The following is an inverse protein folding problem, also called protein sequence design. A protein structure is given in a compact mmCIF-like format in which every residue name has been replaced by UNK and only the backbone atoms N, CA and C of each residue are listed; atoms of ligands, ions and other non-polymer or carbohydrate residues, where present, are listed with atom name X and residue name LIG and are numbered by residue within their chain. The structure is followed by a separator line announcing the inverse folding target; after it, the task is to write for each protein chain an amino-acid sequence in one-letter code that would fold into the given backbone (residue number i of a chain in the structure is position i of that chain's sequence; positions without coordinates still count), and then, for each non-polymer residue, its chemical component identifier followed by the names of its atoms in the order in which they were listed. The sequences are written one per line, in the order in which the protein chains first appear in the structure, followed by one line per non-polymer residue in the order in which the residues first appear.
data_IF_541994836195
#
_entry.id   IF_541994836195
#
_cell.length_a   1.000
_cell.length_b   1.000
_cell.length_c   1.000
_cell.angle_alpha   90.00
_cell.angle_beta   90.00
_cell.angle_gamma   90.00
#
_symmetry.space_group_name_H-M   'P 1'
#
loop_
_entity.id
_entity.type
_entity.pdbx_description
1 polymer ?
#
# COMPACT_ATOMS: atom_id res chain seq x y z
N UNK A 1 34.48 -17.03 -9.87
CA UNK A 1 32.74 -16.83 -9.89
C UNK A 1 32.60 -18.48 -9.60
N UNK A 2 31.20 -18.51 -9.35
CA UNK A 2 30.77 -20.17 -9.01
C UNK A 2 30.49 -20.80 -10.67
N UNK A 3 30.74 -22.00 -10.76
CA UNK A 3 30.22 -22.65 -11.84
C UNK A 3 29.27 -22.42 -13.09
N UNK A 4 27.84 -21.48 -12.19
CA UNK A 4 26.72 -21.52 -12.84
C UNK A 4 26.40 -19.55 -12.74
N UNK A 5 27.97 -19.16 -12.90
CA UNK A 5 27.58 -17.18 -12.81
C UNK A 5 27.25 -17.13 -14.46
N UNK A 6 26.39 -15.68 -14.19
CA UNK A 6 26.21 -15.66 -15.63
C UNK A 6 26.00 -14.08 -15.25
N UNK A 7 26.85 -13.35 -16.34
CA UNK A 7 26.97 -12.05 -16.29
C UNK A 7 25.55 -11.36 -16.61
N UNK A 8 25.30 -10.42 -15.64
CA UNK A 8 23.74 -9.29 -16.57
C UNK A 8 24.19 -8.71 -17.59
N UNK A 9 22.91 -8.56 -18.21
CA UNK A 9 22.78 -7.76 -19.54
C UNK A 9 23.44 -6.33 -19.45
N UNK A 10 23.98 -5.76 -20.38
CA UNK A 10 23.83 -3.93 -20.96
C UNK A 10 22.88 -3.97 -21.70
N UNK A 11 22.14 -3.12 -21.46
CA UNK A 11 21.01 -2.98 -22.55
C UNK A 11 21.62 -0.96 -22.65
N UNK A 12 21.78 -0.51 -24.06
CA UNK A 12 21.94 0.59 -24.64
C UNK A 12 20.95 1.25 -24.92
N UNK A 13 20.79 2.68 -24.88
CA UNK A 13 19.35 3.36 -25.79
C UNK A 13 20.14 4.34 -25.43
N UNK A 14 19.17 5.40 -26.42
CA UNK A 14 19.73 6.76 -26.63
C UNK A 14 19.08 7.43 -25.55
N UNK A 15 18.14 7.15 -24.68
CA UNK A 15 17.59 7.55 -23.85
C UNK A 15 16.55 6.30 -23.17
N UNK A 16 16.45 6.28 -21.81
CA UNK A 16 16.35 5.61 -20.36
C UNK A 16 15.36 6.16 -19.74
N UNK A 17 14.15 5.71 -19.68
CA UNK A 17 13.15 6.44 -18.99
C UNK A 17 13.02 5.47 -17.84
N UNK A 18 13.18 6.42 -16.56
CA UNK A 18 13.25 4.76 -15.20
C UNK A 18 11.79 5.43 -14.54
N UNK A 19 10.82 4.25 -14.73
CA UNK A 19 9.37 4.05 -14.11
C UNK A 19 9.33 2.96 -13.54
N UNK A 20 9.99 3.29 -12.06
CA UNK A 20 10.01 2.15 -11.20
C UNK A 20 8.75 2.37 -10.16
N UNK A 21 7.99 3.78 -9.78
CA UNK A 21 7.23 3.96 -9.18
C UNK A 21 7.91 4.60 -7.72
N UNK A 22 7.09 4.24 -6.76
CA UNK A 22 7.65 4.66 -5.35
C UNK A 22 8.81 4.37 -4.84
N UNK A 23 9.12 5.09 -4.60
CA UNK A 23 10.88 4.65 -4.06
C UNK A 23 11.74 4.22 -4.59
N UNK A 24 12.04 4.26 -5.67
CA UNK A 24 12.37 3.17 -7.26
C UNK A 24 14.03 3.45 -6.53
N UNK A 25 14.33 2.04 -7.23
CA UNK A 25 16.00 2.02 -6.41
C UNK A 25 17.59 2.82 -7.26
N UNK A 26 17.27 2.63 -8.43
CA UNK A 26 17.80 3.02 -9.78
C UNK A 26 17.79 4.68 -9.70
N UNK A 27 16.26 4.91 -9.51
CA UNK A 27 16.39 6.71 -9.52
C UNK A 27 16.61 7.23 -8.40
N UNK A 28 17.11 6.74 -7.31
CA UNK A 28 17.43 7.21 -6.02
C UNK A 28 18.60 7.06 -6.25
N UNK A 29 19.97 6.64 -7.14
CA UNK A 29 20.72 6.96 -6.70
C UNK A 29 21.26 7.71 -8.39
N UNK A 30 20.13 8.00 -9.36
CA UNK A 30 20.39 8.85 -10.38
C UNK A 30 20.14 10.25 -9.46
N UNK A 31 18.92 10.70 -8.95
CA UNK A 31 18.37 11.78 -8.19
C UNK A 31 19.99 12.39 -7.18
N UNK A 32 20.54 11.42 -6.45
CA UNK A 32 21.87 11.58 -6.10
C UNK A 32 23.14 12.14 -6.62
N UNK A 33 23.36 11.67 -8.47
CA UNK A 33 23.91 11.83 -9.16
C UNK A 33 24.07 13.09 -9.73
N UNK A 34 22.82 13.41 -10.12
CA UNK A 34 22.47 14.61 -10.53
C UNK A 34 21.97 15.64 -9.89
N UNK A 35 22.05 15.87 -8.88
CA UNK A 35 21.41 16.57 -7.67
C UNK A 35 19.70 17.30 -8.40
N UNK A 36 19.21 16.24 -8.65
CA UNK A 36 18.13 16.76 -8.78
C UNK A 36 16.69 16.82 -7.68
N UNK A 37 17.77 16.89 -6.74
CA UNK A 37 16.35 17.05 -5.95
C UNK A 37 16.61 18.53 -4.69
N UNK A 38 17.76 19.20 -5.57
CA UNK A 38 18.49 20.55 -4.53
C UNK A 38 17.62 21.40 -4.00
N UNK A 39 16.43 21.94 -4.90
CA UNK A 39 15.66 22.54 -4.32
C UNK A 39 13.95 21.97 -4.37
N UNK A 40 14.00 20.58 -3.26
CA UNK A 40 12.84 20.36 -3.23
C UNK A 40 12.75 19.57 -1.99
N UNK A 41 11.82 19.84 -1.11
CA UNK A 41 11.31 18.88 -0.07
C UNK A 41 11.72 17.66 0.01
N UNK A 42 12.23 16.68 1.20
CA UNK A 42 12.11 15.24 1.13
C UNK A 42 11.06 14.94 0.93
N UNK A 43 10.87 13.30 0.22
CA UNK A 43 9.83 12.65 -0.14
C UNK A 43 9.38 12.08 1.07
N UNK A 44 8.13 12.60 1.44
CA UNK A 44 7.34 11.75 2.25
C UNK A 44 6.29 10.30 1.92
N UNK A 45 6.47 8.78 2.98
CA UNK A 45 6.24 8.24 1.85
C UNK A 45 4.49 7.72 3.38
N UNK A 46 4.09 6.67 2.85
CA UNK A 46 3.33 5.79 3.69
C UNK A 46 3.23 4.19 2.74
N UNK A 47 3.23 3.46 3.62
CA UNK A 47 2.85 1.89 3.96
C UNK A 47 1.64 1.90 3.54
N UNK A 48 0.92 0.91 2.52
CA UNK A 48 -0.05 0.58 2.32
C UNK A 48 -0.62 -1.03 2.12
N UNK A 49 -1.04 -1.36 2.76
CA UNK A 49 -1.73 -2.73 2.61
C UNK A 49 -3.09 -2.76 2.22
N UNK A 50 -3.17 -3.53 1.42
CA UNK A 50 -4.30 -4.09 0.71
C UNK A 50 -5.06 -5.52 0.55
N UNK A 51 -5.83 -5.83 0.85
CA UNK A 51 -6.71 -7.49 0.58
C UNK A 51 -8.15 -7.18 -0.53
N UNK A 52 -8.24 -8.54 -1.53
CA UNK A 52 -9.12 -8.63 -2.19
C UNK A 52 -9.81 -9.52 -1.39
N UNK A 53 -11.67 -9.54 -0.81
CA UNK A 53 -12.04 -10.16 -0.62
C UNK A 53 -13.14 -10.46 -1.29
N UNK A 54 -13.65 -11.60 -1.53
CA UNK A 54 -15.05 -12.69 -1.61
C UNK A 54 -15.91 -12.10 -0.48
N UNK A 55 -17.04 -11.60 -0.57
CA UNK A 55 -18.11 -11.80 0.51
C UNK A 55 -19.28 -12.31 0.15
N UNK A 56 -20.11 -12.75 1.03
CA UNK A 56 -21.36 -13.18 0.36
C UNK A 56 -21.92 -12.12 -0.06
N UNK A 57 -23.50 -12.98 -1.01
CA UNK A 57 -24.09 -12.13 -1.50
C UNK A 57 -25.13 -11.41 -0.70
N UNK A 58 -25.67 -10.18 -1.39
CA UNK A 58 -26.14 -8.53 -0.82
C UNK A 58 -25.91 -7.68 0.26
N UNK A 59 -23.88 -7.64 0.80
CA UNK A 59 -22.94 -7.09 1.23
C UNK A 59 -22.32 -5.77 0.31
N UNK A 60 -22.91 -5.90 -0.79
CA UNK A 60 -22.05 -5.15 -1.71
C UNK A 60 -22.86 -4.50 -2.45
N UNK A 61 -22.42 -2.99 -2.74
CA UNK A 61 -23.31 -1.91 -3.39
C UNK A 61 -22.05 -1.47 -4.56
N UNK A 62 -21.92 -2.02 -5.71
CA UNK A 62 -21.08 -1.61 -6.50
C UNK A 62 -20.97 -0.08 -6.71
N UNK A 63 -19.82 0.23 -6.51
CA UNK A 63 -19.07 1.94 -7.28
C UNK A 63 -19.20 2.09 -5.87
N UNK A 64 -19.94 1.80 -4.73
CA UNK A 64 -19.78 2.63 -3.49
C UNK A 64 -18.48 2.37 -2.44
N UNK A 65 -17.49 3.95 -1.94
CA UNK A 65 -16.45 4.31 -1.95
C UNK A 65 -16.54 4.70 -0.70
N UNK A 66 -15.71 4.14 0.75
CA UNK A 66 -16.01 4.16 2.00
C UNK A 66 -14.22 4.45 1.81
N UNK A 67 -13.95 5.84 3.14
CA UNK A 67 -12.87 6.11 3.50
C UNK A 67 -12.91 6.16 5.18
N UNK A 68 -11.95 5.93 5.81
CA UNK A 68 -12.17 6.38 7.34
C UNK A 68 -10.98 6.93 7.80
N UNK A 69 -10.71 7.65 8.58
CA UNK A 69 -9.74 8.25 9.53
C UNK A 69 -9.86 8.00 11.10
N UNK A 70 -8.68 7.94 12.35
CA UNK A 70 -9.14 7.79 13.66
C UNK A 70 -8.84 6.30 13.71
N UNK A 71 -9.36 5.63 14.35
CA UNK A 71 -9.49 4.20 14.78
C UNK A 71 -8.97 3.24 13.75
N UNK A 72 -7.92 2.48 13.96
CA UNK A 72 -6.25 2.08 15.16
C UNK A 72 -5.48 2.89 15.11
N UNK A 73 -5.48 4.20 14.58
CA UNK A 73 -4.62 5.11 14.63
C UNK A 73 -4.91 6.09 15.66
N UNK A 74 -3.96 6.48 16.08
CA UNK A 74 -3.98 7.98 17.08
C UNK A 74 -4.21 9.16 16.58
N UNK A 75 -4.52 10.09 17.18
CA UNK A 75 -4.33 11.59 16.68
C UNK A 75 -2.50 11.94 16.03
N UNK A 76 -1.54 11.14 15.93
CA UNK A 76 -0.38 11.46 15.57
C UNK A 76 0.28 10.67 14.99
N UNK A 77 -0.79 9.91 14.42
CA UNK A 77 -0.03 8.97 13.74
C UNK A 77 -1.04 9.10 12.44
N UNK A 78 -0.48 9.56 11.08
CA UNK A 78 -1.15 9.81 9.78
C UNK A 78 -1.24 8.28 8.97
N UNK A 79 -2.83 8.07 9.12
CA UNK A 79 -3.34 6.57 8.81
C UNK A 79 -4.54 6.75 8.47
N UNK A 80 -5.44 5.77 8.11
CA UNK A 80 -6.38 5.54 7.50
C UNK A 80 -6.86 4.36 6.77
N UNK A 81 -8.24 4.16 6.37
CA UNK A 81 -8.56 2.82 5.54
C UNK A 81 -9.13 3.40 4.04
N UNK A 82 -9.33 2.69 3.38
CA UNK A 82 -9.96 2.80 1.93
C UNK A 82 -10.90 1.27 1.94
N UNK A 83 -12.25 1.45 1.76
CA UNK A 83 -12.80 0.18 1.56
C UNK A 83 -14.03 0.58 0.07
N UNK A 84 -13.96 -0.23 -0.98
CA UNK A 84 -14.37 -0.29 -2.24
C UNK A 84 -15.40 -1.35 -2.69
N UNK A 85 -16.44 -1.02 -3.00
CA UNK A 85 -17.65 -2.29 -3.12
C UNK A 85 -17.21 -2.79 -4.73
N UNK A 86 -16.97 -3.69 -5.63
CA UNK A 86 -16.29 -3.78 -6.58
C UNK A 86 -18.00 -4.71 -7.14
N UNK A 87 -18.17 -5.45 -8.67
CA UNK A 87 -18.87 -6.33 -8.79
C UNK A 87 -18.37 -7.69 -8.13
N UNK A 88 -19.70 -8.46 -8.60
CA UNK A 88 -18.94 -10.36 -8.12
C UNK A 88 -19.10 -10.12 -6.64
N UNK A 89 -19.85 -9.57 -5.44
CA UNK A 89 -19.70 -9.48 -4.45
C UNK A 89 -18.22 -9.65 -4.25
N UNK A 90 -17.66 -8.70 -4.28
CA UNK A 90 -15.93 -8.38 -4.07
C UNK A 90 -15.94 -7.12 -3.27
N UNK A 91 -15.04 -7.08 -2.20
CA UNK A 91 -14.85 -6.23 -2.01
C UNK A 91 -13.15 -5.70 -1.84
N UNK A 92 -12.53 -4.89 -2.63
CA UNK A 92 -11.00 -4.31 -2.19
C UNK A 92 -11.15 -3.45 -1.04
N UNK A 93 -10.24 -3.58 -0.40
CA UNK A 93 -9.98 -2.97 1.31
C UNK A 93 -8.71 -2.77 1.61
N UNK A 94 -7.87 -2.51 2.18
CA UNK A 94 -6.66 -1.92 3.28
C UNK A 94 -6.73 -0.50 3.99
N UNK A 95 -5.74 -0.94 5.02
CA UNK A 95 -5.47 0.57 5.39
C UNK A 95 -3.77 1.19 4.89
N UNK A 96 -3.70 2.19 4.99
CA UNK A 96 -2.11 2.99 4.88
C UNK A 96 -1.76 3.64 6.06
N UNK A 97 -0.45 3.84 6.43
CA UNK A 97 0.35 4.53 7.10
C UNK A 97 1.46 4.97 7.32
N UNK A 98 1.51 6.71 7.71
CA UNK A 98 2.70 7.03 6.99
C UNK A 98 3.98 6.78 7.72
N UNK A 99 5.19 7.08 7.01
CA UNK A 99 6.19 6.31 7.37
C UNK A 99 7.10 7.02 8.08
N UNK A 100 6.38 7.96 8.88
CA UNK A 100 6.54 8.89 10.14
C UNK A 100 6.54 8.90 11.28
N UNK A 101 5.75 7.48 11.62
CA UNK A 101 5.20 7.39 12.50
C UNK A 101 6.18 7.08 13.51
N UNK A 102 6.04 7.83 14.92
CA UNK A 102 6.68 7.58 15.94
C UNK A 102 7.34 6.72 16.72
N UNK A 103 6.24 5.85 17.01
CA UNK A 103 5.94 4.64 17.65
C UNK A 103 6.87 3.55 16.85
N UNK A 104 7.94 2.89 17.37
CA UNK A 104 8.32 2.05 16.96
C UNK A 104 8.11 0.44 17.36
N UNK A 105 7.21 0.25 17.94
CA UNK A 105 6.11 -0.58 18.45
C UNK A 105 4.76 -0.88 17.52
N UNK A 106 4.56 0.06 16.52
CA UNK A 106 3.43 0.75 16.26
C UNK A 106 3.76 -0.01 14.71
N UNK A 107 2.65 -1.41 14.59
CA UNK A 107 2.87 -2.32 13.65
C UNK A 107 1.69 -2.08 12.07
N UNK A 108 1.99 -1.38 11.43
CA UNK A 108 0.58 -1.16 10.27
C UNK A 108 -0.43 -1.77 9.31
N UNK A 109 0.58 -3.40 9.86
CA UNK A 109 -0.34 -4.75 9.20
C UNK A 109 -1.53 -5.15 10.71
N UNK A 110 -0.82 -5.31 12.48
CA UNK A 110 -1.86 -5.28 13.15
C UNK A 110 -2.96 -3.95 12.90
N UNK A 111 -2.36 -2.76 12.65
CA UNK A 111 -3.39 -1.75 12.25
C UNK A 111 -4.63 -1.74 11.68
N UNK A 112 -3.97 -2.70 10.42
CA UNK A 112 -5.04 -2.97 9.10
C UNK A 112 -5.83 -4.13 9.93
N UNK A 113 -5.73 -5.42 10.53
CA UNK A 113 -5.88 -6.29 11.44
C UNK A 113 -7.39 -5.91 12.59
N UNK A 114 -6.89 -4.64 13.01
CA UNK A 114 -7.70 -4.37 14.31
C UNK A 114 -8.79 -3.89 13.56
N UNK A 115 -8.52 -2.78 12.27
CA UNK A 115 -9.22 -2.14 11.45
C UNK A 115 -10.37 -2.88 11.26
N UNK A 116 -10.35 -3.86 10.75
CA UNK A 116 -11.21 -4.81 10.22
C UNK A 116 -12.67 -5.85 11.19
N UNK A 117 -11.95 -5.04 12.18
CA UNK A 117 -13.18 -5.31 13.36
C UNK A 117 -13.80 -4.55 13.91
N UNK A 118 -13.64 -3.67 13.21
CA UNK A 118 -14.40 -1.92 13.78
C UNK A 118 -15.80 -2.34 13.22
N UNK A 119 -17.03 -1.91 14.04
CA UNK A 119 -18.63 -2.00 14.37
C UNK A 119 -18.97 -2.64 12.80
N UNK A 120 -18.25 -1.85 12.07
CA UNK A 120 -19.14 -1.07 10.74
C UNK A 120 -18.16 -1.31 9.18
N UNK A 121 -16.93 -2.81 9.34
CA UNK A 121 -16.29 -3.37 8.48
C UNK A 121 -16.16 -4.34 8.85
N UNK A 122 -16.32 -4.94 10.27
CA UNK A 122 -16.43 -6.44 10.57
C UNK A 122 -17.57 -7.04 9.96
N UNK A 123 -19.26 -6.81 10.28
CA UNK A 123 -19.96 -7.53 9.41
C UNK A 123 -20.16 -7.59 7.77
N UNK A 124 -19.67 -6.71 7.14
CA UNK A 124 -19.48 -6.73 5.78
C UNK A 124 -18.43 -7.94 5.06
N UNK A 125 -17.27 -8.35 6.27
CA UNK A 125 -16.29 -9.47 6.40
C UNK A 125 -16.62 -10.71 6.40
N UNK A 126 -17.65 -11.08 7.28
CA UNK A 126 -18.03 -11.78 8.36
C UNK A 126 -18.34 -13.39 7.39
N UNK A 127 -17.46 -14.37 7.23
CA UNK A 127 -18.30 -15.63 6.40
C UNK A 127 -18.08 -15.35 4.96
N UNK A 128 -16.85 -14.21 4.90
CA UNK A 128 -16.26 -13.97 3.56
C UNK A 128 -14.73 -14.65 3.41
N UNK A 129 -14.06 -14.71 2.32
CA UNK A 129 -12.90 -14.97 2.10
C UNK A 129 -11.70 -14.10 1.25
N UNK A 130 -10.55 -14.33 1.74
CA UNK A 130 -9.47 -13.07 1.04
C UNK A 130 -8.36 -14.42 0.08
N UNK A 131 -8.87 -13.47 -1.46
CA UNK A 131 -8.70 -14.02 -2.55
C UNK A 131 -7.31 -13.47 -2.85
N UNK A 132 -6.69 -12.64 -2.37
CA UNK A 132 -5.38 -12.12 -2.97
C UNK A 132 -5.11 -11.13 -1.83
N UNK A 133 -3.62 -10.43 -0.93
CA UNK A 133 -3.21 -9.38 -0.35
C UNK A 133 -1.90 -9.37 -0.67
N UNK A 134 -1.54 -7.69 -0.41
CA UNK A 134 -0.41 -7.05 -1.05
C UNK A 134 -0.11 -5.67 -0.27
#
# INVERSE_FOLDING_TARGET
HKPGYTAGIDIRAKVTVLAEGARGHLTKRLLKRFDLTADADPQGYSIGIKELWQVPEGRVSPGKIVHTLGWPADNRTYGGSFLYHLDNNQIALGYVSGLDYSDPKYQPWEAFQQWKNHALIKPLLEGGSILSAG
#
